data_IF_690613904675
#
_entry.id   IF_690613904675
#
_cell.length_a   1.000
_cell.length_b   1.000
_cell.length_c   1.000
_cell.angle_alpha   90.00
_cell.angle_beta   90.00
_cell.angle_gamma   90.00
#
_symmetry.space_group_name_H-M   'P 1'
#
loop_
_entity.id
_entity.type
_entity.pdbx_description
1 polymer ?
#
# COMPACT_ATOMS: atom_id res chain seq x y z
N UNK A 1 20.01 -3.84 -41.79
CA UNK A 1 18.91 -4.62 -40.85
C UNK A 1 18.96 -4.66 -39.20
N UNK A 2 20.43 -5.48 -39.09
CA UNK A 2 21.07 -5.42 -37.57
C UNK A 2 20.99 -4.09 -36.44
N UNK A 3 20.98 -2.94 -37.39
CA UNK A 3 21.15 -1.44 -36.59
C UNK A 3 19.35 -1.14 -36.01
N UNK A 4 18.74 -2.04 -37.32
CA UNK A 4 17.36 -1.38 -36.90
C UNK A 4 16.96 -2.43 -35.95
N UNK A 5 17.26 -3.60 -35.75
CA UNK A 5 16.69 -4.16 -34.78
C UNK A 5 16.98 -3.72 -33.23
N UNK A 6 18.66 -3.47 -33.18
CA UNK A 6 18.86 -2.87 -31.95
C UNK A 6 18.10 -1.38 -31.53
N UNK A 7 17.74 -1.04 -32.75
CA UNK A 7 16.95 0.64 -32.42
C UNK A 7 15.55 0.13 -31.92
N UNK A 8 15.09 -0.76 -32.82
CA UNK A 8 13.42 -1.26 -32.08
C UNK A 8 13.72 -2.37 -30.96
N UNK A 9 14.50 -3.00 -30.52
CA UNK A 9 14.49 -3.87 -29.23
C UNK A 9 14.90 -2.65 -27.91
N UNK A 10 15.87 -1.71 -27.82
CA UNK A 10 16.06 -0.74 -27.30
C UNK A 10 15.13 0.17 -26.55
N UNK A 11 14.17 0.45 -27.79
CA UNK A 11 12.65 1.39 -27.50
C UNK A 11 11.66 0.42 -26.78
N UNK A 12 11.86 -0.97 -27.19
CA UNK A 12 10.65 -1.79 -26.84
C UNK A 12 11.05 -1.64 -25.37
N UNK A 13 12.00 -2.31 -24.81
CA UNK A 13 12.29 -2.44 -23.48
C UNK A 13 12.23 -0.92 -22.71
N UNK A 14 12.53 0.18 -23.44
CA UNK A 14 12.48 1.51 -22.07
C UNK A 14 10.98 1.33 -22.30
N UNK A 15 9.96 1.10 -23.38
CA UNK A 15 8.35 1.44 -23.46
C UNK A 15 7.55 0.54 -22.35
N UNK A 16 8.48 -1.09 -22.39
CA UNK A 16 8.11 -1.64 -21.62
C UNK A 16 8.17 -1.17 -19.67
N UNK A 17 9.66 -1.08 -19.69
CA UNK A 17 10.31 -0.48 -18.22
C UNK A 17 8.89 0.46 -18.03
N UNK A 18 8.55 1.74 -19.14
CA UNK A 18 8.33 2.71 -18.53
C UNK A 18 6.18 2.61 -18.45
N UNK A 19 6.11 1.26 -18.70
CA UNK A 19 4.56 0.77 -18.79
C UNK A 19 4.41 0.09 -17.65
N UNK A 20 5.45 -0.95 -16.92
CA UNK A 20 5.71 -1.33 -15.65
C UNK A 20 5.73 -0.39 -14.26
N UNK A 21 6.68 0.09 -14.21
CA UNK A 21 6.84 1.54 -14.08
C UNK A 21 5.35 2.55 -13.56
N UNK A 22 4.89 2.99 -14.61
CA UNK A 22 3.17 3.78 -14.96
C UNK A 22 2.29 2.47 -14.04
N UNK A 23 2.73 1.22 -14.35
CA UNK A 23 1.21 0.36 -13.47
C UNK A 23 1.68 0.46 -11.82
N UNK A 24 3.19 0.23 -11.03
CA UNK A 24 3.53 0.54 -10.67
C UNK A 24 3.17 1.31 -9.54
N UNK A 25 3.34 2.42 -10.07
CA UNK A 25 2.95 4.51 -9.46
C UNK A 25 1.65 4.22 -9.71
N UNK A 26 0.58 4.24 -10.32
CA UNK A 26 -0.83 4.39 -10.62
C UNK A 26 -1.36 4.40 -9.26
N UNK A 27 -1.25 2.86 -8.77
CA UNK A 27 -1.93 2.99 -7.17
C UNK A 27 -1.34 3.73 -6.35
N UNK A 28 -0.56 4.18 -6.13
CA UNK A 28 0.05 5.55 -4.83
C UNK A 28 -0.27 6.53 -5.41
N UNK A 29 -0.47 6.84 -6.90
CA UNK A 29 -0.82 8.57 -7.24
C UNK A 29 -2.84 8.28 -7.02
N UNK A 30 -3.00 7.29 -7.10
CA UNK A 30 -4.52 7.78 -7.20
C UNK A 30 -5.07 7.02 -5.67
N UNK A 31 -4.36 6.63 -4.64
CA UNK A 31 -4.85 6.84 -3.12
C UNK A 31 -5.78 7.93 -3.05
N UNK A 32 -6.57 7.60 -2.17
CA UNK A 32 -8.10 8.37 -1.47
C UNK A 32 -6.71 8.96 -0.27
N UNK A 33 -6.99 10.33 -0.10
CA UNK A 33 -6.18 11.25 0.80
C UNK A 33 -6.40 10.61 2.30
N UNK A 34 -5.45 10.75 3.09
CA UNK A 34 -5.36 9.56 4.53
C UNK A 34 -6.53 9.89 5.51
N UNK A 35 -7.32 9.12 6.37
CA UNK A 35 -8.19 9.59 7.15
C UNK A 35 -7.34 10.62 8.47
N UNK A 36 -8.43 11.55 8.73
CA UNK A 36 -7.56 12.32 9.77
C UNK A 36 -7.14 11.89 10.87
N UNK A 37 -5.90 12.22 11.44
CA UNK A 37 -5.09 11.67 12.72
C UNK A 37 -5.96 11.49 13.96
N UNK A 38 -7.09 12.35 14.41
CA UNK A 38 -7.69 11.79 15.56
C UNK A 38 -9.10 11.28 15.33
N UNK A 39 -9.83 10.90 14.37
CA UNK A 39 -10.36 9.68 13.70
C UNK A 39 -9.57 8.11 14.10
N UNK A 40 -8.46 8.30 13.66
CA UNK A 40 -7.53 6.70 13.64
C UNK A 40 -7.31 6.54 15.43
N UNK A 41 -6.87 7.65 16.06
CA UNK A 41 -6.77 7.47 17.26
C UNK A 41 -7.96 7.32 18.26
N UNK A 42 -8.48 7.65 17.91
CA UNK A 42 -10.34 7.38 18.28
C UNK A 42 -10.51 5.40 17.92
N UNK A 43 -10.25 5.07 16.53
CA UNK A 43 -10.79 3.80 16.38
C UNK A 43 -9.58 2.85 16.88
N UNK A 44 -8.17 3.09 17.10
CA UNK A 44 -7.27 2.84 17.96
C UNK A 44 -7.42 2.67 19.30
N UNK A 45 -8.61 3.65 20.40
CA UNK A 45 -8.55 3.13 21.21
C UNK A 45 -9.16 1.54 21.70
N UNK A 46 -10.20 1.25 20.48
CA UNK A 46 -11.29 -0.05 20.15
C UNK A 46 -10.35 -1.26 20.38
N UNK A 47 -9.03 -1.24 19.76
CA UNK A 47 -8.35 -2.06 19.04
C UNK A 47 -8.25 -3.38 20.31
N UNK A 48 -8.34 -4.54 19.90
CA UNK A 48 -7.94 -5.77 20.58
C UNK A 48 -6.29 -6.09 20.46
N UNK A 49 -5.59 -5.81 19.94
CA UNK A 49 -4.59 -6.61 19.44
C UNK A 49 -3.60 -4.97 18.72
N UNK A 50 -2.25 -4.71 19.62
CA UNK A 50 -1.19 -3.80 19.22
C UNK A 50 -0.43 -4.55 18.88
N UNK A 51 0.05 -3.95 18.21
CA UNK A 51 1.93 -4.28 17.28
C UNK A 51 2.70 -3.50 16.66
N UNK A 52 3.96 -3.24 16.67
CA UNK A 52 4.80 -2.24 16.68
C UNK A 52 5.69 -2.96 15.36
N UNK A 53 5.54 -2.01 14.34
CA UNK A 53 6.15 -2.44 13.10
C UNK A 53 7.52 -1.48 12.88
N UNK A 54 8.54 -2.21 12.68
CA UNK A 54 9.76 -1.69 12.72
C UNK A 54 11.18 -2.24 11.02
N UNK A 55 11.39 -1.38 11.13
CA UNK A 55 12.08 -1.57 9.52
C UNK A 55 12.77 -2.95 9.41
N UNK A 56 13.05 -3.80 10.64
CA UNK A 56 13.89 -4.91 9.93
C UNK A 56 12.56 -6.24 10.66
N UNK A 57 11.72 -6.40 10.49
CA UNK A 57 10.55 -6.94 10.43
C UNK A 57 11.10 -7.97 9.49
N UNK A 58 10.50 -9.17 9.84
CA UNK A 58 10.47 -10.04 8.60
C UNK A 58 9.43 -9.98 7.66
N UNK A 59 10.18 -9.43 6.10
CA UNK A 59 8.70 -9.30 5.13
C UNK A 59 9.49 -7.62 4.75
N UNK A 60 10.09 -6.49 5.87
CA UNK A 60 10.39 -5.68 5.02
C UNK A 60 11.41 -5.92 4.30
N UNK A 61 11.47 -5.01 3.09
CA UNK A 61 12.08 -4.99 1.82
C UNK A 61 12.47 -3.91 1.67
N UNK A 62 13.61 -3.23 0.83
CA UNK A 62 13.77 -1.56 0.45
C UNK A 62 12.82 -0.99 -0.50
N UNK A 63 11.53 -2.01 -0.79
CA UNK A 63 10.73 -1.28 -1.82
C UNK A 63 9.28 -1.67 -1.06
N UNK A 64 9.41 -2.31 -0.11
CA UNK A 64 7.82 -2.71 1.03
C UNK A 64 8.42 -3.03 2.82
N UNK A 65 8.12 -1.96 3.40
CA UNK A 65 8.53 -1.58 4.58
C UNK A 65 7.40 -0.53 5.21
N UNK A 66 7.56 -0.55 6.85
CA UNK A 66 6.19 -0.08 7.84
C UNK A 66 7.00 0.01 8.69
N UNK A 67 6.85 1.62 9.38
CA UNK A 67 7.32 1.96 10.42
C UNK A 67 5.91 2.58 11.41
N UNK A 68 5.36 2.26 12.44
CA UNK A 68 4.65 2.33 13.01
C UNK A 68 4.09 1.73 13.93
N UNK A 69 2.25 2.07 14.84
CA UNK A 69 1.76 1.28 15.28
C UNK A 69 0.28 0.54 14.51
N UNK A 70 0.58 -0.88 14.19
CA UNK A 70 -0.61 -1.22 14.01
C UNK A 70 -1.76 -2.07 14.89
N UNK A 71 -2.93 -1.17 14.98
CA UNK A 71 -4.17 -1.79 15.83
C UNK A 71 -5.12 -2.37 15.03
N UNK A 72 -5.22 -3.52 15.67
CA UNK A 72 -6.35 -4.32 15.22
C UNK A 72 -7.66 -4.32 16.06
N UNK A 73 -8.45 -4.59 15.67
CA UNK A 73 -10.10 -4.37 16.22
C UNK A 73 -10.80 -5.78 15.59
N UNK A 74 -12.17 -5.69 16.15
CA UNK A 74 -13.13 -6.87 15.10
C UNK A 74 -13.34 -6.70 13.96
N UNK A 75 -13.57 -5.11 13.97
CA UNK A 75 -13.72 -4.82 12.65
C UNK A 75 -12.81 -3.31 11.73
N UNK A 76 -11.47 -3.76 12.21
CA UNK A 76 -11.32 -2.63 11.41
C UNK A 76 -9.28 -3.09 11.15
N UNK A 77 -8.34 -2.67 10.87
CA UNK A 77 -7.09 -2.38 11.19
C UNK A 77 -6.46 -1.29 10.73
N UNK A 78 -5.91 -0.44 11.61
CA UNK A 78 -5.20 1.09 11.79
C UNK A 78 -4.31 1.09 11.80
N UNK A 79 -3.28 1.56 10.89
CA UNK A 79 -1.92 1.78 11.00
C UNK A 79 -1.71 3.42 11.16
N UNK A 80 -0.44 3.41 12.36
CA UNK A 80 -0.54 5.11 12.35
C UNK A 80 1.36 5.30 12.30
N UNK A 81 1.83 5.77 11.60
CA UNK A 81 2.62 5.69 11.01
C UNK A 81 3.27 5.70 9.38
N UNK A 82 4.72 5.23 8.53
CA UNK A 82 4.96 5.48 7.60
C UNK A 82 4.78 3.94 6.73
N UNK A 83 4.56 4.25 5.56
CA UNK A 83 4.20 2.79 4.66
C UNK A 83 4.63 3.20 3.94
N UNK A 84 6.09 2.20 2.93
CA UNK A 84 6.54 2.15 1.50
C UNK A 84 5.66 0.64 1.07
N UNK A 85 5.47 0.87 -0.47
CA UNK A 85 5.60 1.85 -1.32
C UNK A 85 5.21 3.41 -1.64
N UNK A 86 4.27 3.53 -1.30
CA UNK A 86 3.44 4.66 -0.28
C UNK A 86 1.66 4.65 0.07
N UNK A 87 1.74 4.56 1.04
CA UNK A 87 0.04 5.09 1.87
C UNK A 87 0.57 4.94 2.99
N UNK A 88 0.84 5.99 3.72
CA UNK A 88 0.28 6.55 4.77
C UNK A 88 -0.30 6.70 5.05
N UNK A 89 -0.42 5.72 6.27
CA UNK A 89 -2.24 6.20 7.20
C UNK A 89 -2.85 4.96 6.61
N UNK A 90 -3.46 3.98 7.17
CA UNK A 90 -4.88 3.25 6.43
C UNK A 90 -5.57 2.87 7.40
N UNK A 91 -6.74 3.07 7.67
CA UNK A 91 -7.69 2.77 8.40
C UNK A 91 -8.49 1.48 7.17
N UNK A 92 -8.24 0.54 7.30
CA UNK A 92 -8.59 -0.29 6.25
C UNK A 92 -9.95 -0.59 7.38
N UNK A 93 -11.05 -0.02 6.93
CA UNK A 93 -12.74 -0.86 7.15
C UNK A 93 -12.60 -2.19 6.75
N UNK A 94 -13.52 -3.21 7.46
CA UNK A 94 -13.27 -4.41 6.35
C UNK A 94 -14.68 -4.11 5.77
N UNK A 95 -13.81 -4.53 4.12
CA UNK A 95 -15.21 -4.31 3.59
C UNK A 95 -16.87 -5.42 4.15
N UNK A 96 -17.97 -4.47 4.25
CA UNK A 96 -19.10 -4.99 5.00
C UNK A 96 -19.49 -6.04 3.86
N UNK A 97 -19.31 -6.87 5.31
CA UNK A 97 -19.42 -8.23 4.62
C UNK A 97 -21.35 -8.27 4.49
N UNK A 98 -22.05 -7.28 4.48
CA UNK A 98 -23.32 -7.18 3.86
C UNK A 98 -23.84 -6.91 2.58
N UNK A 99 -22.53 -7.21 1.71
CA UNK A 99 -22.63 -6.92 -0.11
C UNK A 99 -22.87 -8.35 -0.26
N UNK A 100 -22.19 -9.48 0.11
CA UNK A 100 -21.86 -10.59 -0.37
C UNK A 100 -23.40 -12.17 0.48
N UNK A 101 -24.50 -11.46 0.86
CA UNK A 101 -25.53 -12.49 0.85
C UNK A 101 -26.32 -11.78 -0.13
N UNK A 102 -26.48 -11.37 -1.51
CA UNK A 102 -27.36 -11.39 -2.95
C UNK A 102 -26.28 -11.58 -4.49
N UNK A 103 -26.41 -12.81 -4.30
CA UNK A 103 -26.27 -13.88 -5.49
C UNK A 103 -27.40 -14.95 -4.87
#
# INVERSE_FOLDING_TARGET
MRRLITFLTTHAIAVGIGFALGIYLLPILTAPSSPDAAMLEEKAQSALFTAELTRDLKGSNFLHWGEGTISVSKDEIVHQGKLAPAQTILSTSPMSLSKMSRI
#
